data_IF_997387289592
#
_entry.id   IF_997387289592
#
_cell.length_a   1.000
_cell.length_b   1.000
_cell.length_c   1.000
_cell.angle_alpha   90.00
_cell.angle_beta   90.00
_cell.angle_gamma   90.00
#
_symmetry.space_group_name_H-M   'P 1'
#
loop_
_entity.id
_entity.type
_entity.pdbx_description
1 polymer ?
#
# COMPACT_ATOMS: atom_id res chain seq x y z
N UNK A 1 -15.97 16.22 12.74
CA UNK A 1 -15.41 15.52 13.88
C UNK A 1 -15.30 14.64 14.89
N UNK A 2 -15.06 13.66 15.18
CA UNK A 2 -15.74 12.70 15.68
C UNK A 2 -15.61 12.96 17.50
N UNK A 3 -17.39 13.24 17.61
CA UNK A 3 -17.80 13.88 18.91
C UNK A 3 -17.18 12.87 20.25
N UNK A 4 -17.06 11.72 19.84
CA UNK A 4 -17.25 10.37 21.00
C UNK A 4 -15.18 10.42 21.24
N UNK A 5 -15.27 10.50 22.79
CA UNK A 5 -13.89 10.11 23.22
C UNK A 5 -13.11 9.29 22.40
N UNK A 6 -13.89 8.21 22.75
CA UNK A 6 -13.11 6.90 21.98
C UNK A 6 -13.06 6.72 20.03
N UNK A 7 -13.99 7.20 19.87
CA UNK A 7 -13.64 7.58 18.32
C UNK A 7 -12.42 8.39 18.21
N UNK A 8 -12.31 9.71 18.88
CA UNK A 8 -11.41 10.63 18.90
C UNK A 8 -9.95 10.42 18.85
N UNK A 9 -9.88 9.32 20.02
CA UNK A 9 -8.77 8.40 20.76
C UNK A 9 -8.18 7.31 19.23
N UNK A 10 -9.26 6.85 19.23
CA UNK A 10 -9.03 5.34 18.19
C UNK A 10 -8.24 6.54 16.56
N UNK A 11 -8.59 7.78 16.08
CA UNK A 11 -8.99 8.29 15.02
C UNK A 11 -7.40 8.96 15.40
N UNK A 12 -6.95 9.35 16.22
CA UNK A 12 -5.39 10.37 16.83
C UNK A 12 -4.29 9.35 16.66
N UNK A 13 -4.42 7.93 17.48
CA UNK A 13 -3.56 6.92 17.51
C UNK A 13 -3.15 6.43 16.21
N UNK A 14 -4.05 5.83 16.17
CA UNK A 14 -4.01 5.65 14.17
C UNK A 14 -3.28 6.51 12.95
N UNK A 15 -3.73 7.84 13.32
CA UNK A 15 -3.62 8.59 12.62
C UNK A 15 -1.95 9.28 12.77
N UNK A 16 -1.69 8.97 14.38
CA UNK A 16 0.23 9.03 14.94
C UNK A 16 0.90 7.79 13.87
N UNK A 17 0.49 6.79 14.63
CA UNK A 17 1.22 5.74 14.04
C UNK A 17 1.13 5.86 12.55
N UNK A 18 0.31 6.17 11.33
CA UNK A 18 0.64 6.34 9.92
C UNK A 18 1.51 7.02 9.81
N UNK A 19 1.55 8.55 10.42
CA UNK A 19 2.05 9.88 10.06
C UNK A 19 3.88 9.41 10.26
N UNK A 20 3.77 8.75 11.78
CA UNK A 20 4.99 8.18 12.25
C UNK A 20 5.40 7.47 12.01
N UNK A 21 5.29 6.33 11.10
CA UNK A 21 5.81 5.69 10.01
C UNK A 21 5.98 5.79 8.53
N UNK A 22 5.18 7.00 8.03
CA UNK A 22 5.43 6.99 6.40
C UNK A 22 6.61 8.13 7.01
N UNK A 23 6.71 8.68 7.94
CA UNK A 23 8.12 10.31 8.14
C UNK A 23 9.29 9.17 8.20
N UNK A 24 9.35 8.47 8.53
CA UNK A 24 10.77 7.24 9.18
C UNK A 24 11.35 7.25 8.16
N UNK A 25 9.92 6.28 7.23
CA UNK A 25 10.11 5.40 5.94
C UNK A 25 10.47 6.62 5.17
N UNK A 26 10.23 7.66 4.94
CA UNK A 26 11.12 8.73 3.75
C UNK A 26 12.40 9.47 4.34
N UNK A 27 12.55 9.11 6.05
CA UNK A 27 14.01 9.52 5.92
C UNK A 27 15.25 8.22 5.41
N UNK A 28 14.38 6.90 5.53
CA UNK A 28 14.90 6.12 5.25
C UNK A 28 15.18 5.55 3.70
N UNK A 29 14.18 6.15 3.16
CA UNK A 29 14.33 6.33 2.04
C UNK A 29 15.09 7.49 0.94
N UNK A 30 15.05 8.87 1.73
CA UNK A 30 16.03 9.60 1.54
C UNK A 30 17.41 9.05 1.36
N UNK A 31 17.92 8.61 3.30
CA UNK A 31 19.31 8.20 3.07
C UNK A 31 19.79 6.96 2.41
N UNK A 32 18.58 6.07 1.63
CA UNK A 32 19.38 5.15 0.85
C UNK A 32 19.28 5.44 -0.59
N UNK A 33 18.49 6.70 -1.09
CA UNK A 33 18.29 7.25 -2.35
C UNK A 33 19.36 7.44 -3.17
N UNK A 34 19.72 6.79 -4.65
CA UNK A 34 20.49 6.41 -5.69
C UNK A 34 20.37 7.43 -6.40
N UNK A 35 21.01 8.63 -7.47
CA UNK A 35 21.22 8.91 -8.18
C UNK A 35 21.08 8.77 -9.44
N UNK A 36 19.94 9.04 -10.15
CA UNK A 36 19.23 8.33 -11.47
C UNK A 36 18.35 7.65 -11.16
N UNK A 37 17.75 6.87 -10.06
CA UNK A 37 16.82 5.80 -9.41
C UNK A 37 15.67 6.67 -9.34
N UNK A 38 14.47 6.01 -10.91
CA UNK A 38 13.03 6.78 -11.33
C UNK A 38 12.17 6.26 -9.63
N UNK A 39 12.64 4.66 -8.98
CA UNK A 39 11.57 4.09 -8.57
C UNK A 39 11.80 4.49 -7.15
N UNK A 40 13.00 5.55 -6.75
CA UNK A 40 13.10 5.48 -5.10
C UNK A 40 12.68 7.08 -5.22
N UNK A 41 12.58 7.69 -6.15
CA UNK A 41 12.08 9.40 -6.43
C UNK A 41 10.34 9.07 -6.32
N UNK A 42 9.68 7.93 -7.27
CA UNK A 42 8.36 7.58 -6.65
C UNK A 42 8.32 7.12 -5.66
N UNK A 43 8.64 6.55 -4.74
CA UNK A 43 8.43 5.57 -3.65
C UNK A 43 8.45 6.94 -2.47
N UNK A 44 9.48 7.96 -2.59
CA UNK A 44 9.64 8.89 -1.72
C UNK A 44 8.38 10.16 -1.88
N UNK A 45 8.10 10.03 -3.21
CA UNK A 45 6.90 11.47 -3.20
C UNK A 45 5.47 10.40 -3.06
N UNK A 46 5.59 9.27 -3.02
CA UNK A 46 3.68 8.53 -2.50
C UNK A 46 4.04 8.53 -0.98
N UNK A 47 5.12 8.61 0.03
CA UNK A 47 5.65 8.91 1.44
C UNK A 47 4.84 10.01 1.34
N UNK A 48 5.64 11.00 1.05
CA UNK A 48 5.07 12.71 1.12
C UNK A 48 3.76 12.86 0.98
N UNK A 49 3.28 12.61 -0.12
CA UNK A 49 1.86 13.04 -0.09
C UNK A 49 0.70 12.31 0.31
N UNK A 50 1.22 11.11 1.51
CA UNK A 50 -0.02 10.65 1.90
C UNK A 50 0.16 11.64 3.39
N UNK A 51 1.19 12.19 3.63
CA UNK A 51 1.64 12.80 5.48
C UNK A 51 0.64 13.66 5.86
N UNK A 52 0.09 14.60 4.62
CA UNK A 52 -0.81 15.28 5.08
C UNK A 52 -2.23 14.95 5.49
N UNK A 53 -2.45 13.97 4.89
CA UNK A 53 -4.22 13.57 4.88
C UNK A 53 -4.18 13.27 7.22
N UNK A 54 -2.91 12.87 7.45
CA UNK A 54 -2.81 12.30 9.36
C UNK A 54 -2.65 13.56 9.80
N UNK A 55 -3.12 14.81 9.62
CA UNK A 55 -3.02 15.81 10.59
C UNK A 55 -4.18 16.76 10.58
N UNK A 56 -5.35 15.66 9.75
CA UNK A 56 -6.92 16.94 9.81
C UNK A 56 -7.20 16.90 11.08
N UNK A 57 -6.81 15.59 12.25
CA UNK A 57 -7.42 15.82 13.51
C UNK A 57 -7.09 16.93 14.36
N UNK A 58 -6.33 17.36 13.94
CA UNK A 58 -5.75 18.93 14.46
C UNK A 58 -6.74 20.11 14.49
N UNK A 59 -7.32 20.16 13.59
CA UNK A 59 -8.04 21.08 13.29
C UNK A 59 -9.90 20.87 14.24
N UNK A 60 -10.38 22.07 14.55
CA UNK A 60 -12.09 21.86 14.39
C UNK A 60 -12.90 22.59 13.18
N UNK A 61 -13.77 21.96 13.43
CA UNK A 61 -15.02 22.24 12.28
C UNK A 61 -15.33 24.03 12.43
N UNK A 62 -14.98 24.82 11.50
CA UNK A 62 -15.10 24.01 10.02
C UNK A 62 -13.57 23.69 9.09
N UNK A 63 -12.57 24.23 9.51
CA UNK A 63 -11.51 24.08 9.11
C UNK A 63 -11.32 22.63 8.81
N UNK A 64 -11.77 21.61 10.09
CA UNK A 64 -11.72 20.33 9.98
C UNK A 64 -11.96 19.46 8.67
N UNK A 65 -13.01 20.05 7.99
CA UNK A 65 -13.84 19.12 7.17
C UNK A 65 -13.09 19.48 5.67
N UNK A 66 -12.91 20.73 5.26
CA UNK A 66 -11.84 21.48 4.16
C UNK A 66 -10.67 20.54 3.97
N UNK A 67 -9.34 20.92 5.44
CA UNK A 67 -8.21 20.27 5.53
C UNK A 67 -8.46 18.57 4.98
N UNK A 68 -9.26 18.11 5.51
CA UNK A 68 -9.77 16.41 5.66
C UNK A 68 -9.72 15.97 3.99
N UNK A 69 -10.56 16.91 3.68
CA UNK A 69 -11.29 16.77 1.98
C UNK A 69 -10.04 17.21 1.11
N UNK A 70 -9.44 18.29 1.02
CA UNK A 70 -8.38 18.58 0.26
C UNK A 70 -7.07 18.02 0.51
N UNK A 71 -6.59 17.21 1.57
CA UNK A 71 -5.12 16.61 2.01
C UNK A 71 -6.12 15.06 1.35
N UNK A 72 -6.93 15.00 1.24
CA UNK A 72 -7.28 13.35 0.69
C UNK A 72 -7.08 13.05 -0.87
N UNK A 73 -6.88 14.34 -1.50
CA UNK A 73 -6.33 14.34 -2.97
C UNK A 73 -5.11 13.75 -3.02
N UNK A 74 -4.37 14.07 -1.75
CA UNK A 74 -2.82 14.14 -1.88
C UNK A 74 -2.38 12.54 -1.53
N UNK A 75 -3.79 11.88 -0.41
CA UNK A 75 -3.80 10.98 0.12
C UNK A 75 -4.11 9.64 -1.18
N UNK A 76 -5.03 10.29 -2.24
CA UNK A 76 -5.33 9.25 -3.12
C UNK A 76 -4.43 9.23 -4.51
N UNK A 77 -3.85 10.56 -4.57
CA UNK A 77 -2.56 10.41 -5.23
C UNK A 77 -1.58 9.78 -4.42
N UNK A 78 -1.26 9.62 -3.70
CA UNK A 78 -0.50 8.46 -3.12
C UNK A 78 -0.58 7.21 -3.25
N UNK A 79 -1.76 6.41 -2.94
CA UNK A 79 -2.74 5.41 -3.07
C UNK A 79 -2.35 4.87 -4.77
N UNK A 80 -2.52 5.77 -5.75
CA UNK A 80 -2.63 5.84 -6.77
C UNK A 80 -0.92 5.79 -7.65
N UNK A 81 -0.50 6.22 -6.98
CA UNK A 81 1.02 6.76 -7.08
C UNK A 81 1.98 4.63 -6.96
N UNK A 82 1.44 3.82 -5.32
CA UNK A 82 1.47 2.91 -4.71
C UNK A 82 1.35 1.83 -6.50
N UNK A 83 -0.29 1.87 -6.66
CA UNK A 83 -0.36 0.82 -7.36
C UNK A 83 1.16 0.71 -8.92
N UNK A 84 0.83 2.03 -9.05
CA UNK A 84 2.35 2.66 -10.49
C UNK A 84 3.55 1.68 -9.89
N UNK A 85 3.67 2.23 -8.42
CA UNK A 85 5.49 1.60 -7.97
C UNK A 85 5.38 0.16 -8.14
N UNK A 86 4.19 -0.41 -7.83
CA UNK A 86 3.89 -2.18 -7.57
C UNK A 86 3.43 -2.64 -9.21
N UNK A 87 3.02 -1.53 -10.10
CA UNK A 87 3.02 -2.30 -11.41
C UNK A 87 4.72 -2.06 -12.15
N UNK A 88 5.70 -1.03 -11.67
CA UNK A 88 7.23 -0.76 -12.40
C UNK A 88 7.68 -1.93 -11.50
N UNK A 89 7.61 -2.14 -10.10
CA UNK A 89 8.18 -3.58 -9.83
C UNK A 89 7.77 -5.21 -10.58
N UNK A 90 6.66 -5.35 -10.22
CA UNK A 90 5.83 -6.60 -11.34
C UNK A 90 6.21 -6.28 -12.77
N UNK A 91 6.47 -5.36 -13.14
CA UNK A 91 6.64 -5.32 -14.72
C UNK A 91 7.87 -6.30 -15.67
N UNK A 92 8.75 -6.64 -15.06
CA UNK A 92 9.87 -7.59 -15.53
C UNK A 92 8.84 -9.64 -15.24
N UNK A 93 7.78 -9.57 -15.00
CA UNK A 93 7.01 -10.28 -14.70
C UNK A 93 6.10 -10.53 -15.27
N UNK A 94 5.54 -9.76 -15.91
CA UNK A 94 4.29 -9.59 -16.40
C UNK A 94 4.57 -9.64 -18.19
N UNK A 95 3.99 -10.73 -18.79
CA UNK A 95 3.95 -9.97 -20.80
C UNK A 95 3.61 -9.16 -21.06
N UNK A 96 3.08 -8.88 -22.26
CA UNK A 96 2.59 -7.36 -22.95
C UNK A 96 1.04 -7.37 -22.29
N UNK A 97 0.55 -8.06 -22.92
CA UNK A 97 -0.92 -7.90 -23.08
C UNK A 97 -1.13 -8.00 -20.84
N UNK A 98 -0.85 -8.44 -19.88
CA UNK A 98 -0.42 -8.69 -18.74
C UNK A 98 -0.26 -7.25 -18.25
N UNK A 99 0.83 -6.21 -18.39
CA UNK A 99 1.77 -5.04 -18.38
C UNK A 99 0.82 -4.07 -18.90
N UNK A 100 -0.34 -4.61 -20.05
CA UNK A 100 -1.61 -2.97 -20.60
C UNK A 100 -2.43 -3.08 -19.82
N UNK A 101 -3.23 -4.67 -19.16
CA UNK A 101 -4.13 -4.85 -18.41
C UNK A 101 -4.01 -3.98 -17.00
N UNK A 102 -3.18 -4.23 -16.43
CA UNK A 102 -2.37 -3.30 -15.14
C UNK A 102 -2.73 -2.26 -15.00
N UNK A 103 -2.23 -1.47 -16.36
CA UNK A 103 -2.48 -0.07 -15.88
C UNK A 103 -3.22 0.25 -16.80
N UNK A 104 -4.16 -0.32 -17.59
CA UNK A 104 -5.08 0.25 -18.09
C UNK A 104 -6.11 0.09 -16.61
N UNK A 105 -6.32 -0.53 -15.84
CA UNK A 105 -7.17 -0.97 -14.54
C UNK A 105 -6.92 0.02 -13.70
N UNK A 106 -5.41 0.67 -13.52
CA UNK A 106 -5.57 1.65 -12.43
C UNK A 106 -6.03 2.89 -13.56
N UNK A 107 -5.98 3.41 -14.19
CA UNK A 107 -6.45 4.28 -15.73
C UNK A 107 -8.15 4.16 -15.30
N UNK A 108 -8.67 3.09 -15.58
CA UNK A 108 -10.44 2.72 -15.13
C UNK A 108 -10.77 3.28 -13.55
N UNK A 109 -9.68 3.26 -12.65
CA UNK A 109 -10.18 3.64 -11.51
C UNK A 109 -10.23 4.77 -11.09
N UNK A 110 -9.80 6.26 -11.97
CA UNK A 110 -9.53 7.40 -11.59
C UNK A 110 -10.87 8.52 -11.66
N UNK A 111 -12.23 7.58 -12.57
CA UNK A 111 -13.16 8.26 -12.23
C UNK A 111 -13.96 8.06 -11.08
N UNK A 112 -13.63 7.12 -10.54
CA UNK A 112 -14.15 6.36 -9.14
C UNK A 112 -13.29 7.38 -7.80
N UNK A 113 -12.15 7.44 -8.41
CA UNK A 113 -11.42 8.51 -7.18
C UNK A 113 -11.96 9.97 -7.40
N UNK A 114 -12.14 10.98 -7.99
CA UNK A 114 -12.72 12.09 -8.99
C UNK A 114 -13.90 11.58 -8.16
N UNK A 115 -15.15 10.98 -8.13
CA UNK A 115 -16.43 10.97 -7.21
C UNK A 115 -16.26 10.72 -6.03
N UNK A 116 -15.54 9.79 -5.56
CA UNK A 116 -14.72 9.78 -3.77
C UNK A 116 -14.76 11.07 -3.23
N UNK A 117 -14.15 11.53 -4.04
CA UNK A 117 -13.46 12.90 -3.65
C UNK A 117 -14.38 13.97 -3.42
N UNK A 118 -15.84 13.93 -4.15
CA UNK A 118 -16.19 15.27 -3.98
C UNK A 118 -17.61 14.50 -3.30
N UNK A 119 -17.28 13.35 -2.89
CA UNK A 119 -18.22 12.44 -1.98
C UNK A 119 -17.70 12.95 -0.37
N UNK A 120 -16.38 12.57 -0.60
CA UNK A 120 -15.92 13.01 1.00
C UNK A 120 -15.99 14.35 1.17
N UNK A 121 -15.64 15.04 0.51
CA UNK A 121 -16.03 16.98 0.39
C UNK A 121 -17.93 16.98 1.15
N UNK A 122 -18.39 16.59 0.20
CA UNK A 122 -19.93 16.91 0.40
C UNK A 122 -20.13 16.37 1.55
N UNK A 123 -19.92 15.39 2.21
CA UNK A 123 -20.01 14.77 3.66
C UNK A 123 -19.66 14.81 4.74
N UNK A 124 -18.37 15.62 4.91
CA UNK A 124 -17.49 16.10 5.87
C UNK A 124 -18.02 17.94 5.88
N UNK A 125 -18.57 18.14 5.09
CA UNK A 125 -18.93 19.64 4.92
C UNK A 125 -20.66 19.56 5.15
N UNK A 126 -20.89 18.48 5.56
CA UNK A 126 -22.86 18.88 5.72
C UNK A 126 -23.82 18.84 4.60
N UNK A 127 -23.09 18.65 3.41
CA UNK A 127 -23.94 19.43 1.95
C UNK A 127 -24.36 17.80 1.40
N UNK A 128 -24.10 16.73 1.60
CA UNK A 128 -24.36 15.37 1.29
C UNK A 128 -24.20 14.67 2.08
N UNK A 129 -25.02 14.04 2.95
CA UNK A 129 -24.57 12.39 3.63
C UNK A 129 -24.60 10.81 3.16
N UNK A 130 -25.46 10.47 1.74
CA UNK A 130 -25.61 9.62 1.07
C UNK A 130 -24.65 9.48 -0.29
N UNK A 131 -24.09 10.43 -0.49
CA UNK A 131 -23.38 9.63 -1.32
C UNK A 131 -22.15 9.18 -1.01
N UNK A 132 -21.31 9.80 -0.06
CA UNK A 132 -20.09 8.99 0.41
C UNK A 132 -20.48 7.47 0.98
N UNK A 133 -21.76 7.59 1.78
CA UNK A 133 -21.89 6.30 2.22
C UNK A 133 -22.11 5.08 1.46
N UNK A 134 -22.67 5.42 0.21
CA UNK A 134 -23.25 4.70 -0.87
C UNK A 134 -21.96 3.81 -1.69
N UNK A 135 -21.10 5.48 -1.79
CA UNK A 135 -20.12 4.66 -2.65
C UNK A 135 -18.66 4.22 -1.85
N UNK A 136 -18.15 4.16 -0.73
CA UNK A 136 -17.54 3.93 0.38
C UNK A 136 -17.15 2.16 0.28
N UNK A 137 -18.49 1.51 0.38
CA UNK A 137 -18.03 0.07 -0.27
C UNK A 137 -17.51 -0.47 -1.47
N UNK A 138 -16.85 0.22 -2.61
CA UNK A 138 -16.34 0.09 -3.60
C UNK A 138 -14.85 0.51 -3.12
N UNK A 139 -14.36 1.52 -2.71
CA UNK A 139 -13.11 1.69 -2.21
C UNK A 139 -12.31 0.81 -2.46
N UNK A 140 -12.32 -0.20 -1.71
CA UNK A 140 -11.90 -1.36 -1.37
C UNK A 140 -11.08 -1.83 -2.79
N UNK A 141 -12.21 -1.93 -3.93
CA UNK A 141 -12.20 -2.65 -4.90
C UNK A 141 -11.54 -1.55 -6.22
N UNK A 142 -11.39 0.07 -6.02
CA UNK A 142 -10.85 1.06 -6.82
C UNK A 142 -9.00 1.28 -6.13
N UNK A 143 -9.07 0.44 -4.65
CA UNK A 143 -7.45 0.99 -3.85
C UNK A 143 -6.56 -0.51 -3.81
N UNK A 144 -7.34 -1.70 -3.46
CA UNK A 144 -6.26 -3.10 -3.27
C UNK A 144 -6.08 -3.72 -4.48
N UNK A 145 -7.05 -4.16 -5.29
CA UNK A 145 -6.56 -5.02 -6.85
C UNK A 145 -5.55 -5.67 -6.84
N UNK A 146 -4.68 -4.17 -7.74
CA UNK A 146 -3.01 -4.10 -8.01
C UNK A 146 -2.34 -5.01 -6.78
N UNK A 147 -2.53 -4.13 -5.54
CA UNK A 147 -1.21 -4.73 -4.51
C UNK A 147 -1.70 -6.41 -4.37
N UNK A 148 -3.16 -7.13 -3.87
CA UNK A 148 -3.54 -8.51 -4.21
C UNK A 148 -2.81 -9.38 -5.30
N UNK A 149 -2.84 -8.74 -6.54
CA UNK A 149 -2.30 -9.31 -7.53
C UNK A 149 -1.13 -9.57 -7.62
N UNK A 150 -0.39 -8.51 -6.98
CA UNK A 150 1.21 -8.28 -7.14
C UNK A 150 1.55 -8.93 -6.01
N UNK A 151 1.14 -9.10 -4.70
CA UNK A 151 1.78 -10.41 -4.06
C UNK A 151 1.22 -11.45 -4.25
N UNK A 152 -0.08 -11.90 -4.66
CA UNK A 152 -0.31 -13.41 -5.46
C UNK A 152 0.56 -13.74 -6.22
N UNK A 153 1.10 -12.54 -6.93
CA UNK A 153 2.31 -13.00 -8.45
C UNK A 153 3.54 -13.28 -8.03
N UNK A 154 3.80 -12.51 -7.18
CA UNK A 154 4.68 -13.00 -6.44
C UNK A 154 5.10 -13.99 -5.60
N UNK A 155 4.38 -14.71 -4.90
CA UNK A 155 4.64 -15.82 -4.32
C UNK A 155 4.49 -16.91 -5.20
N UNK A 156 3.61 -16.55 -6.62
CA UNK A 156 3.71 -17.21 -7.41
C UNK A 156 4.89 -17.91 -8.53
N UNK A 157 5.29 -16.47 -8.42
CA UNK A 157 6.56 -16.89 -8.83
C UNK A 157 8.07 -17.37 -8.56
N UNK A 158 7.86 -17.03 -6.98
CA UNK A 158 9.08 -17.41 -5.78
C UNK A 158 8.76 -18.93 -6.14
N UNK A 159 7.20 -19.63 -5.54
CA UNK A 159 7.08 -20.90 -5.96
C UNK A 159 7.13 -22.05 -6.62
N UNK A 160 7.16 -21.37 -8.23
CA UNK A 160 6.83 -22.06 -9.59
C UNK A 160 7.50 -21.72 -10.43
N UNK A 161 8.57 -20.88 -10.24
CA UNK A 161 9.54 -20.21 -10.91
C UNK A 161 10.86 -20.35 -10.24
N UNK A 162 11.01 -20.06 -9.14
CA UNK A 162 12.35 -20.26 -8.09
C UNK A 162 12.46 -21.33 -7.46
N UNK A 163 11.53 -21.96 -6.94
CA UNK A 163 11.00 -23.09 -6.24
C UNK A 163 11.77 -23.56 -5.00
N UNK A 164 11.53 -22.04 -4.08
CA UNK A 164 12.31 -22.01 -3.03
C UNK A 164 11.46 -21.95 -2.13
N UNK A 165 11.52 -22.93 -1.02
CA UNK A 165 10.83 -22.09 0.48
C UNK A 165 10.97 -21.49 1.04
N UNK A 166 9.81 -20.92 1.61
CA UNK A 166 9.56 -19.66 2.33
C UNK A 166 11.11 -19.67 3.63
N UNK A 167 11.11 -20.41 4.62
CA UNK A 167 12.34 -20.85 5.25
C UNK A 167 13.61 -20.70 4.44
N UNK A 168 14.33 -21.28 3.64
CA UNK A 168 15.14 -21.35 2.76
C UNK A 168 15.33 -19.59 2.38
N UNK A 169 14.13 -19.05 2.12
CA UNK A 169 14.19 -17.76 1.64
C UNK A 169 14.58 -16.71 2.45
N UNK A 170 14.29 -17.02 3.91
CA UNK A 170 14.49 -16.29 4.82
C UNK A 170 16.06 -16.35 5.24
N UNK A 171 16.32 -17.73 4.86
CA UNK A 171 18.00 -17.83 5.30
C UNK A 171 19.06 -17.58 4.53
N UNK A 172 18.47 -17.36 3.28
CA UNK A 172 19.51 -16.93 2.18
C UNK A 172 19.44 -15.03 2.50
N UNK A 173 18.15 -14.33 2.73
CA UNK A 173 17.65 -13.16 2.79
C UNK A 173 16.48 -12.26 3.55
N UNK A 174 16.93 -12.65 5.16
CA UNK A 174 16.65 -12.15 5.87
C UNK A 174 14.98 -10.91 5.63
N UNK A 175 16.03 -9.73 4.96
CA UNK A 175 15.36 -8.40 4.57
C UNK A 175 14.15 -8.96 3.53
N UNK A 176 14.16 -9.82 2.12
CA UNK A 176 12.94 -10.42 2.06
C UNK A 176 12.32 -10.96 2.17
N UNK A 177 12.78 -11.87 3.21
CA UNK A 177 11.29 -12.24 4.44
C UNK A 177 10.51 -11.14 4.86
N UNK A 178 11.32 -10.61 5.25
CA UNK A 178 10.09 -9.53 6.02
C UNK A 178 9.86 -9.00 5.16
N UNK A 179 10.18 -8.48 3.54
CA UNK A 179 9.29 -8.02 3.04
C UNK A 179 8.01 -8.91 2.82
N UNK A 180 8.14 -10.20 2.57
CA UNK A 180 7.20 -10.94 2.59
C UNK A 180 6.24 -11.10 3.42
N UNK A 181 6.56 -11.07 4.49
CA UNK A 181 5.82 -10.93 6.10
C UNK A 181 4.93 -9.57 5.97
N UNK A 182 5.65 -8.50 5.69
CA UNK A 182 4.58 -7.31 5.28
C UNK A 182 3.79 -7.57 4.45
N UNK A 183 3.84 -7.42 3.01
CA UNK A 183 3.11 -8.09 2.01
C UNK A 183 1.91 -9.04 2.87
N UNK A 184 2.30 -9.84 3.05
CA UNK A 184 1.04 -11.01 3.90
C UNK A 184 0.38 -10.47 4.89
N UNK A 185 0.84 -9.32 6.12
CA UNK A 185 0.16 -8.37 7.11
C UNK A 185 -0.96 -7.28 6.51
N UNK A 186 -0.11 -6.85 5.23
CA UNK A 186 -0.99 -6.09 4.62
C UNK A 186 -2.33 -6.23 3.84
N UNK A 187 -2.16 -7.31 3.82
CA UNK A 187 -3.22 -8.38 2.96
C UNK A 187 -4.38 -8.67 4.34
N UNK A 188 -3.62 -9.07 5.23
CA UNK A 188 -4.71 -9.69 6.61
C UNK A 188 -5.64 -7.63 7.00
N UNK A 189 -5.11 -7.36 6.86
CA UNK A 189 -5.38 -5.58 7.16
C UNK A 189 -6.71 -5.21 6.12
N UNK A 190 -6.05 -5.25 4.87
CA UNK A 190 -7.05 -4.81 4.13
C UNK A 190 -8.53 -5.33 4.21
N UNK A 191 -8.42 -7.58 4.10
CA UNK A 191 -9.60 -7.88 4.54
C UNK A 191 -10.26 -7.56 5.73
N UNK A 192 -9.59 -6.92 6.65
CA UNK A 192 -10.43 -6.66 7.79
C UNK A 192 -10.82 -5.48 7.39
N UNK A 193 -10.32 -4.52 7.06
CA UNK A 193 -10.96 -3.10 6.60
C UNK A 193 -12.04 -3.54 5.77
N UNK A 194 -12.20 -4.06 4.41
CA UNK A 194 -13.40 -4.36 3.88
C UNK A 194 -14.43 -5.11 4.74
N UNK A 195 -14.37 -5.83 5.88
CA UNK A 195 -14.81 -6.58 6.43
C UNK A 195 -16.15 -5.18 7.63
N UNK A 196 -15.61 -4.67 7.86
CA UNK A 196 -15.30 -3.28 8.86
C UNK A 196 -16.13 -2.08 8.12
N UNK A 197 -16.42 -1.77 6.37
CA UNK A 197 -16.71 -1.12 5.85
C UNK A 197 -18.35 -1.94 5.39
N UNK A 198 -18.44 -2.98 5.42
CA UNK A 198 -19.09 -3.65 5.37
C UNK A 198 -20.21 -4.06 6.38
N UNK A 199 -21.72 -4.35 6.38
CA UNK A 199 -22.02 -5.03 7.96
C UNK A 199 -21.82 -6.07 8.49
N UNK A 200 -21.10 -6.76 7.64
CA UNK A 200 -20.18 -8.00 8.22
C UNK A 200 -19.38 -7.48 9.99
N UNK A 201 -18.47 -6.66 10.07
CA UNK A 201 -18.70 -6.73 11.04
C UNK A 201 -18.95 -4.63 11.73
N UNK A 202 -19.37 -5.53 12.79
CA UNK A 202 -20.29 -3.98 13.82
C UNK A 202 -18.95 -3.13 14.17
N UNK A 203 -18.28 -2.70 13.54
CA UNK A 203 -17.20 -1.77 13.92
C UNK A 203 -17.35 -0.37 13.86
N UNK A 204 -17.73 0.66 14.72
CA UNK A 204 -18.01 1.78 14.15
C UNK A 204 -17.73 2.57 13.45
N UNK A 205 -17.97 3.15 12.50
CA UNK A 205 -17.70 4.56 11.36
C UNK A 205 -16.06 4.64 11.21
N UNK A 206 -15.55 4.59 12.08
CA UNK A 206 -13.96 5.16 12.25
C UNK A 206 -13.39 3.77 11.99
N UNK A 207 -12.34 3.54 10.99
CA UNK A 207 -11.73 2.07 10.67
C UNK A 207 -10.05 2.70 10.22
N UNK A 208 -9.73 1.75 11.71
CA UNK A 208 -8.21 2.00 11.49
C UNK A 208 -7.26 1.06 10.63
N UNK A 209 -7.65 0.01 9.97
CA UNK A 209 -7.22 -1.21 9.37
C UNK A 209 -6.56 -0.71 8.09
N UNK A 210 -7.45 0.27 7.25
CA UNK A 210 -6.28 0.68 6.01
C UNK A 210 -5.26 1.75 6.18
N UNK A 211 -5.26 2.32 7.27
CA UNK A 211 -4.09 3.44 7.71
C UNK A 211 -2.54 2.29 7.88
N UNK A 212 -2.86 1.29 8.53
CA UNK A 212 -2.32 -0.23 9.10
C UNK A 212 -1.62 -0.74 8.00
N UNK A 213 -2.92 -1.16 7.05
CA UNK A 213 -2.43 -1.51 5.53
C UNK A 213 -1.91 -1.00 4.65
N UNK A 214 -1.65 0.81 4.95
CA UNK A 214 -0.55 1.54 3.84
C UNK A 214 0.32 1.18 4.47
N UNK A 215 0.62 1.93 5.92
CA UNK A 215 1.56 1.05 6.00
C UNK A 215 2.75 -0.35 5.95
N UNK A 216 2.22 -1.13 6.07
CA UNK A 216 2.42 -2.45 5.47
C UNK A 216 3.29 -2.29 4.06
N UNK A 217 1.89 -1.55 3.70
CA UNK A 217 2.65 -1.32 1.66
C UNK A 217 3.42 -0.39 1.30
N UNK A 218 3.73 0.72 1.85
CA UNK A 218 4.66 0.90 2.30
C UNK A 218 6.09 0.82 2.24
N UNK A 219 5.84 -0.13 3.77
CA UNK A 219 7.45 -0.38 4.16
C UNK A 219 7.73 -2.08 3.15
N UNK A 220 7.31 -2.27 2.54
CA UNK A 220 7.62 -2.96 1.62
C UNK A 220 8.43 -2.73 0.39
N UNK A 221 7.94 -1.23 0.09
CA UNK A 221 8.69 -0.41 -1.07
C UNK A 221 9.82 0.40 -0.36
N UNK A 222 9.99 0.55 0.63
CA UNK A 222 11.10 0.79 1.44
C UNK A 222 12.35 -0.03 2.03
N UNK A 223 12.01 -1.46 2.58
CA UNK A 223 12.79 -2.56 1.97
C UNK A 223 13.26 -2.78 0.77
N UNK A 224 12.88 -2.54 0.11
CA UNK A 224 13.07 -2.85 -1.49
C UNK A 224 13.31 -1.87 -2.24
N UNK A 225 14.69 -0.62 -2.04
CA UNK A 225 14.61 0.41 -2.76
C UNK A 225 15.24 -0.06 -4.25
N UNK A 226 16.77 -1.02 -3.52
CA UNK A 226 17.59 -1.46 -5.11
C UNK A 226 17.19 -2.84 -5.58
N UNK A 227 17.21 -3.58 -4.10
CA UNK A 227 17.56 -5.13 -3.58
C UNK A 227 17.00 -6.60 -4.44
N UNK A 228 15.41 -5.56 -5.20
CA UNK A 228 14.70 -7.03 -5.65
C UNK A 228 15.29 -8.23 -6.49
N UNK A 229 15.86 -7.14 -7.53
CA UNK A 229 16.27 -7.88 -8.71
C UNK A 229 17.91 -8.48 -8.08
N UNK A 230 18.35 -7.92 -7.03
CA UNK A 230 19.21 -8.66 -6.76
C UNK A 230 19.45 -9.58 -5.42
N UNK A 231 18.81 -9.90 -4.82
CA UNK A 231 17.90 -10.85 -4.21
C UNK A 231 17.59 -11.80 -4.48
N UNK A 232 16.96 -11.87 -6.21
CA UNK A 232 16.58 -12.60 -6.53
C UNK A 232 17.46 -13.29 -7.35
N UNK A 233 18.54 -12.79 -7.77
CA UNK A 233 19.87 -13.41 -8.23
C UNK A 233 20.56 -14.08 -7.21
N UNK A 234 20.50 -13.81 -6.39
CA UNK A 234 21.78 -14.26 -4.83
C UNK A 234 20.71 -15.46 -5.01
N UNK A 235 19.61 -15.52 -4.46
CA UNK A 235 18.46 -16.52 -4.65
C UNK A 235 18.75 -17.16 -5.66
N UNK A 236 18.82 -17.24 -6.94
CA UNK A 236 19.05 -17.98 -8.22
C UNK A 236 20.42 -18.20 -8.45
N UNK A 237 21.34 -17.75 -7.85
CA UNK A 237 22.47 -18.48 -7.73
C UNK A 237 23.42 -19.09 -7.02
N UNK A 238 22.34 -18.80 -5.62
CA UNK A 238 22.38 -20.23 -4.57
C UNK A 238 22.04 -21.43 -5.27
N UNK A 239 20.44 -21.54 -5.74
CA UNK A 239 19.73 -22.66 -5.95
C UNK A 239 20.98 -23.17 -7.45
N UNK A 240 21.32 -22.10 -8.33
CA UNK A 240 22.59 -23.11 -8.99
C UNK A 240 23.71 -23.38 -8.77
N UNK A 241 24.56 -22.88 -7.68
CA UNK A 241 25.15 -23.47 -7.09
C UNK A 241 24.49 -24.98 -5.97
N UNK A 242 23.34 -25.22 -5.37
CA UNK A 242 22.93 -26.42 -4.98
C UNK A 242 23.25 -27.44 -6.38
N UNK A 243 22.40 -27.02 -7.71
CA UNK A 243 22.38 -27.81 -8.68
C UNK A 243 23.39 -28.16 -9.26
N UNK A 244 24.60 -27.70 -9.30
CA UNK A 244 25.85 -27.83 -9.46
C UNK A 244 26.61 -28.78 -8.45
N UNK A 245 26.54 -28.90 -7.31
CA UNK A 245 27.12 -29.47 -5.92
C UNK A 245 26.66 -31.07 -6.29
N UNK A 246 25.56 -31.14 -7.28
CA UNK A 246 25.10 -32.87 -7.48
C UNK A 246 26.57 -32.83 -8.37
N UNK A 247 27.36 -33.72 -8.04
CA UNK A 247 28.10 -34.44 -9.50
C UNK A 247 27.36 -35.73 -9.60
N UNK A 248 27.02 -35.80 -11.00
CA UNK A 248 27.13 -37.70 -11.48
C UNK A 248 27.94 -38.46 -10.18
N UNK A 249 27.23 -38.89 -9.44
CA UNK A 249 27.65 -39.82 -8.24
C UNK A 249 26.36 -41.08 -8.42
#
# INVERSE_FOLDING_TARGET
KPSSPAQLTLEAWSQGFMIGALVIMAGITLANMRSGVLLHKLILLELVLAVPNGFFTFFDPPVWGWYLSSTAILLITSWTLHNVIAWIKNKPFLQPRGNLIYIGTIILAQPYWVLELYANFSYYNGINNRLFVSTRPFEALCRDPWWVFTTANLFWNIKYRYEFGFIEIVRVSPRFGILLLSMCLSLVFITVDILSVTPVLAIGGINPFWKIALVFKCLTDTIILDDFKTALDKLSRHKMSQIYQLPFS
#
